data_IF_049204794486
#
_entry.id   IF_049204794486
#
_cell.length_a   1.000
_cell.length_b   1.000
_cell.length_c   1.000
_cell.angle_alpha   90.00
_cell.angle_beta   90.00
_cell.angle_gamma   90.00
#
_symmetry.space_group_name_H-M   'P 1'
#
loop_
_entity.id
_entity.type
_entity.pdbx_description
1 polymer ?
#
# COMPACT_ATOMS: atom_id res chain seq x y z
N UNK A 1 42.34 20.89 -3.36
CA UNK A 1 40.45 21.47 -3.83
C UNK A 1 40.04 20.10 -4.25
N UNK A 2 40.61 19.16 -4.97
CA UNK A 2 39.34 18.15 -5.30
C UNK A 2 38.65 17.08 -4.26
N UNK A 3 39.42 16.95 -3.17
CA UNK A 3 38.69 16.57 -1.80
C UNK A 3 37.50 17.20 -1.42
N UNK A 4 37.98 18.77 -1.11
CA UNK A 4 36.69 19.67 -0.64
C UNK A 4 35.74 19.43 -1.65
N UNK A 5 35.41 19.78 -2.85
CA UNK A 5 35.13 19.56 -3.90
C UNK A 5 33.67 18.46 -3.74
N UNK A 6 34.27 17.24 -3.26
CA UNK A 6 34.02 15.82 -3.16
C UNK A 6 33.18 15.98 -1.90
N UNK A 7 33.75 16.50 -0.63
CA UNK A 7 32.90 16.71 0.07
C UNK A 7 31.89 17.46 0.42
N UNK A 8 31.89 18.47 -0.53
CA UNK A 8 31.08 19.55 -0.73
C UNK A 8 29.89 18.78 -1.87
N UNK A 9 29.95 18.36 -2.95
CA UNK A 9 28.89 17.56 -3.18
C UNK A 9 28.02 16.26 -2.33
N UNK A 10 28.79 15.41 -1.63
CA UNK A 10 28.25 14.24 -0.98
C UNK A 10 27.39 14.87 0.49
N UNK A 11 27.68 16.26 0.86
CA UNK A 11 26.91 16.91 1.89
C UNK A 11 25.81 17.36 0.90
N UNK A 12 25.76 18.12 -0.24
CA UNK A 12 24.84 18.73 -1.11
C UNK A 12 24.31 17.65 -1.38
N UNK A 13 24.30 15.95 -1.65
CA UNK A 13 23.03 14.86 -2.53
C UNK A 13 22.57 14.29 -0.84
N UNK A 14 23.33 14.78 0.66
CA UNK A 14 22.76 14.33 1.29
C UNK A 14 21.99 15.00 2.06
N UNK A 15 21.91 16.53 1.89
CA UNK A 15 20.85 17.37 2.15
C UNK A 15 19.56 17.17 1.27
N UNK A 16 19.64 17.09 0.28
CA UNK A 16 18.85 16.97 -1.21
C UNK A 16 18.02 15.48 -0.72
N UNK A 17 18.53 14.40 -0.42
CA UNK A 17 18.33 13.11 0.10
C UNK A 17 17.37 13.85 1.22
N UNK A 18 17.57 14.17 2.62
CA UNK A 18 17.17 14.05 3.45
C UNK A 18 15.90 15.00 3.13
N UNK A 19 16.22 16.14 2.56
CA UNK A 19 14.52 16.90 2.06
C UNK A 19 13.64 16.41 1.72
N UNK A 20 14.28 15.72 0.11
CA UNK A 20 13.33 15.24 -0.51
C UNK A 20 12.49 13.61 0.65
N UNK A 21 13.31 12.48 1.25
CA UNK A 21 12.70 12.01 1.98
C UNK A 21 11.64 12.83 3.11
N UNK A 22 12.23 13.66 3.85
CA UNK A 22 11.10 14.32 4.85
C UNK A 22 10.09 14.92 4.16
N UNK A 23 10.30 15.94 2.65
CA UNK A 23 8.77 16.22 2.37
C UNK A 23 8.18 14.60 1.79
N UNK A 24 8.86 13.73 0.95
CA UNK A 24 8.01 12.30 0.37
C UNK A 24 7.28 11.74 1.65
N UNK A 25 8.22 11.57 2.94
CA UNK A 25 7.33 10.78 4.20
C UNK A 25 6.41 11.49 4.71
N UNK A 26 5.51 12.78 4.02
CA UNK A 26 4.27 13.63 5.22
C UNK A 26 3.86 14.30 4.17
N UNK A 27 3.98 13.76 2.79
CA UNK A 27 3.68 14.64 1.92
C UNK A 27 1.75 15.18 2.01
N UNK A 28 1.01 15.92 1.99
CA UNK A 28 -0.57 16.23 1.98
C UNK A 28 -1.00 15.71 3.53
N UNK A 29 -0.18 15.41 4.44
CA UNK A 29 -0.80 14.74 5.52
C UNK A 29 -0.09 16.50 6.76
N UNK A 30 -1.03 16.56 7.40
CA UNK A 30 -1.21 17.57 9.18
C UNK A 30 -0.74 17.24 9.70
N UNK A 31 0.32 17.39 10.83
CA UNK A 31 0.79 17.57 12.00
C UNK A 31 0.26 16.44 12.87
N UNK A 32 -1.39 16.78 12.76
CA UNK A 32 -2.30 15.81 13.64
C UNK A 32 -2.33 14.44 13.29
N UNK A 33 -2.75 14.47 11.64
CA UNK A 33 -2.70 13.33 11.38
C UNK A 33 -1.29 12.56 11.21
N UNK A 34 -0.44 12.98 11.26
CA UNK A 34 0.95 12.27 11.06
C UNK A 34 0.86 11.78 13.02
N UNK A 35 0.33 12.50 13.81
CA UNK A 35 0.48 12.12 15.51
C UNK A 35 -0.36 11.20 15.89
N UNK A 36 -1.35 11.08 14.65
CA UNK A 36 -3.09 10.35 15.58
C UNK A 36 -2.22 8.72 15.57
N UNK A 37 -2.48 7.94 15.96
CA UNK A 37 -2.73 6.11 16.45
C UNK A 37 -3.53 5.57 15.40
N UNK A 38 -2.95 4.81 14.51
CA UNK A 38 -3.53 4.07 13.81
C UNK A 38 -3.28 2.57 14.36
N UNK A 39 -4.41 1.68 13.96
CA UNK A 39 -4.69 0.64 14.23
C UNK A 39 -3.13 -0.66 13.60
N UNK A 40 -2.61 -0.14 12.90
CA UNK A 40 -1.41 -1.08 12.44
C UNK A 40 -0.25 -0.81 13.33
N UNK A 41 -0.70 0.49 14.14
CA UNK A 41 0.69 0.98 14.75
C UNK A 41 1.25 -0.16 15.99
N UNK A 42 0.10 -0.91 16.70
CA UNK A 42 0.00 -2.23 17.42
C UNK A 42 1.23 -3.57 16.52
N UNK A 43 0.95 -3.56 15.23
CA UNK A 43 1.44 -4.78 14.65
C UNK A 43 3.23 -4.65 15.09
N UNK A 44 3.88 -3.17 15.23
CA UNK A 44 5.40 -2.91 15.29
C UNK A 44 5.94 -3.02 16.78
N UNK A 45 4.98 -3.14 17.57
CA UNK A 45 4.95 -2.23 19.39
C UNK A 45 6.41 -3.73 19.70
N UNK A 46 6.64 -5.04 19.13
CA UNK A 46 7.34 -5.66 19.68
C UNK A 46 8.55 -5.94 18.82
N UNK A 47 8.34 -4.95 18.04
CA UNK A 47 9.27 -5.04 17.15
C UNK A 47 11.02 -4.78 17.28
N UNK A 48 12.51 -4.61 16.67
CA UNK A 48 13.38 -4.37 16.20
C UNK A 48 13.19 -2.30 16.56
N UNK A 49 14.25 -1.87 17.11
CA UNK A 49 14.26 -0.40 17.39
C UNK A 49 14.35 0.37 16.44
N UNK A 50 14.85 -0.30 14.67
CA UNK A 50 14.75 0.66 14.04
C UNK A 50 13.92 0.45 12.82
N UNK A 51 12.81 1.56 13.06
CA UNK A 51 11.93 2.09 12.39
C UNK A 51 11.39 3.11 11.76
N UNK A 52 10.65 3.62 10.78
CA UNK A 52 9.92 4.63 9.90
C UNK A 52 8.56 4.30 9.79
N UNK A 53 7.82 5.61 10.12
CA UNK A 53 6.76 5.62 9.33
C UNK A 53 6.34 7.15 8.74
N UNK A 54 5.44 6.79 7.65
CA UNK A 54 5.37 8.05 6.54
C UNK A 54 4.28 7.69 6.39
N UNK A 55 3.54 9.08 6.40
CA UNK A 55 2.17 9.57 6.43
C UNK A 55 1.84 10.31 5.59
N UNK A 56 0.84 9.94 4.42
CA UNK A 56 0.39 10.90 3.69
C UNK A 56 -0.99 10.90 3.76
N UNK A 57 -1.58 11.81 2.83
CA UNK A 57 -3.24 12.62 2.53
C UNK A 57 -3.58 12.97 1.25
N UNK A 58 -4.41 12.60 0.96
CA UNK A 58 -5.20 13.65 0.14
C UNK A 58 -6.36 13.78 0.40
N UNK A 59 -6.85 15.16 -0.52
CA UNK A 59 -8.78 15.15 -0.39
C UNK A 59 -9.61 14.35 -1.80
N UNK A 60 -10.17 13.75 -2.37
CA UNK A 60 -10.95 13.12 -3.13
C UNK A 60 -12.61 13.92 -2.99
N UNK A 61 -12.90 14.29 -3.73
CA UNK A 61 -14.23 14.77 -4.37
C UNK A 61 -15.15 14.39 -4.84
N UNK A 62 -15.24 13.14 -3.65
CA UNK A 62 -16.38 12.11 -3.71
C UNK A 62 -16.81 11.86 -2.28
N UNK A 63 -17.85 11.56 -2.27
CA UNK A 63 -18.30 10.82 -0.67
C UNK A 63 -17.79 9.75 -0.50
N UNK A 64 -18.15 8.99 1.27
CA UNK A 64 -16.82 7.92 0.68
C UNK A 64 -17.18 6.67 0.64
N UNK A 65 -18.71 6.49 0.91
CA UNK A 65 -19.43 5.48 0.01
C UNK A 65 -18.70 4.95 -1.95
N UNK A 66 -18.25 6.23 -2.36
CA UNK A 66 -17.81 6.28 -3.98
C UNK A 66 -16.78 5.95 -3.85
N UNK A 67 -15.67 6.05 -2.80
CA UNK A 67 -14.67 5.86 -2.36
C UNK A 67 -14.11 4.73 -2.13
N UNK A 68 -14.84 3.68 -0.95
CA UNK A 68 -14.73 3.02 -0.43
C UNK A 68 -14.29 1.79 -1.25
N UNK A 69 -15.20 1.70 -2.56
CA UNK A 69 -15.62 0.48 -2.92
C UNK A 69 -13.92 0.38 -4.17
N UNK A 70 -13.28 1.69 -4.01
CA UNK A 70 -11.89 1.81 -4.42
C UNK A 70 -10.82 0.94 -3.59
N UNK A 71 -10.89 1.24 -2.52
CA UNK A 71 -9.79 0.74 -1.91
C UNK A 71 -10.07 -0.34 -1.28
N UNK A 72 -11.47 -0.91 -1.01
CA UNK A 72 -11.19 -2.27 -0.89
C UNK A 72 -11.32 -3.55 -1.95
N UNK A 73 -10.96 -2.98 -3.26
CA UNK A 73 -10.34 -4.22 -4.14
C UNK A 73 -8.72 -3.47 -4.53
N UNK A 74 -8.06 -2.58 -4.19
CA UNK A 74 -6.93 -2.10 -4.23
C UNK A 74 -5.78 -3.14 -4.01
N UNK A 75 -5.14 -3.42 -4.96
CA UNK A 75 -4.62 -4.50 -5.06
C UNK A 75 -4.83 -6.32 -4.88
N UNK A 76 -6.26 -6.15 -4.38
CA UNK A 76 -7.19 -7.80 -4.42
C UNK A 76 -7.88 -7.91 -6.07
N UNK A 77 -6.95 -8.15 -6.96
CA UNK A 77 -7.55 -8.20 -8.52
C UNK A 77 -8.04 -6.86 -9.40
N UNK A 78 -7.82 -5.86 -8.80
CA UNK A 78 -8.17 -5.00 -9.30
C UNK A 78 -6.78 -3.73 -9.62
N UNK A 79 -5.43 -4.54 -9.67
CA UNK A 79 -4.42 -3.53 -9.87
C UNK A 79 -3.93 -2.28 -8.75
N UNK A 80 -3.07 -1.86 -8.45
CA UNK A 80 -2.26 -1.34 -7.52
C UNK A 80 -3.00 0.35 -7.37
N UNK A 81 -3.50 0.90 -9.07
CA UNK A 81 -3.75 2.21 -9.16
C UNK A 81 -2.27 3.36 -9.00
N UNK A 82 -1.38 2.87 -9.18
CA UNK A 82 0.23 3.64 -9.54
C UNK A 82 0.56 3.69 -10.72
N UNK A 83 1.87 2.83 -10.51
CA UNK A 83 2.71 2.34 -12.02
C UNK A 83 2.56 1.24 -12.50
N UNK A 84 1.50 0.97 -13.06
CA UNK A 84 1.25 -0.60 -13.82
C UNK A 84 2.53 -1.00 -14.34
N UNK A 85 3.37 -0.27 -14.84
CA UNK A 85 4.74 -0.56 -15.68
C UNK A 85 5.67 -1.00 -14.60
N UNK A 86 5.70 -0.83 -13.24
CA UNK A 86 6.48 -1.01 -12.01
C UNK A 86 5.77 -1.85 -11.29
N UNK A 87 4.86 -1.70 -10.37
CA UNK A 87 4.06 -2.59 -9.55
C UNK A 87 3.09 -3.49 -10.21
N UNK A 88 2.19 -3.86 -11.05
CA UNK A 88 1.62 -4.44 -11.80
C UNK A 88 2.22 -5.45 -13.04
N UNK A 89 3.61 -4.99 -13.38
CA UNK A 89 3.82 -6.23 -14.09
C UNK A 89 3.69 -5.17 -15.78
N UNK A 90 3.49 -4.33 -15.87
CA UNK A 90 2.51 -3.81 -17.05
C UNK A 90 1.53 -4.11 -17.49
N UNK A 91 0.38 -4.68 -16.56
CA UNK A 91 -0.64 -5.16 -16.50
C UNK A 91 -1.42 -4.50 -15.83
N UNK A 92 -2.57 -3.33 -16.80
CA UNK A 92 -3.34 -1.70 -16.48
C UNK A 92 -4.33 -2.15 -15.39
N UNK A 93 -3.74 -1.46 -14.38
CA UNK A 93 -4.76 -1.48 -13.15
C UNK A 93 -6.56 -0.81 -13.89
N UNK A 94 -7.72 -2.08 -13.01
CA UNK A 94 -8.95 -1.49 -13.36
C UNK A 94 -9.21 0.40 -13.09
N UNK A 95 -10.14 0.45 -14.20
CA UNK A 95 -11.12 1.58 -14.16
C UNK A 95 -12.04 1.82 -13.73
N UNK A 96 -12.83 0.50 -13.18
CA UNK A 96 -14.37 0.45 -12.14
C UNK A 96 -14.37 -0.16 -11.41
N UNK A 97 -15.12 -0.63 -10.50
CA UNK A 97 -15.47 -1.57 -9.43
C UNK A 97 -15.52 -2.65 -9.90
N UNK A 98 -14.33 -4.14 -10.24
CA UNK A 98 -14.30 -4.66 -10.60
C UNK A 98 -15.55 -5.98 -9.93
N UNK A 99 -15.99 -6.89 -10.96
CA UNK A 99 -17.38 -7.61 -10.55
C UNK A 99 -16.94 -8.98 -9.58
N UNK A 100 -15.82 -9.07 -10.17
CA UNK A 100 -15.36 -10.60 -9.33
C UNK A 100 -14.70 -10.63 -8.27
N UNK A 101 -14.36 -9.45 -7.92
CA UNK A 101 -13.48 -8.74 -6.30
C UNK A 101 -14.33 -9.02 -5.47
N UNK A 102 -14.43 -9.77 -4.77
CA UNK A 102 -15.56 -10.26 -3.31
C UNK A 102 -15.29 -8.83 -2.17
N UNK A 103 -15.97 -8.37 -1.32
CA UNK A 103 -15.90 -7.34 -0.32
C UNK A 103 -14.55 -7.94 0.60
N UNK A 104 -13.79 -7.17 0.70
CA UNK A 104 -12.60 -7.38 1.48
C UNK A 104 -12.64 -7.74 2.90
N UNK A 105 -12.01 -8.89 3.45
CA UNK A 105 -12.39 -9.50 4.38
C UNK A 105 -10.80 -10.16 5.29
N UNK A 106 -10.52 -9.98 6.41
CA UNK A 106 -9.48 -10.30 7.03
C UNK A 106 -9.03 -11.65 6.68
N UNK A 107 -7.60 -12.03 6.29
CA UNK A 107 -7.01 -12.63 6.05
C UNK A 107 -7.16 -12.41 4.18
N UNK A 108 -7.49 -12.01 3.58
CA UNK A 108 -6.82 -12.16 2.28
C UNK A 108 -5.65 -11.54 1.96
N UNK A 109 -4.81 -12.61 1.27
CA UNK A 109 -3.86 -12.04 1.13
C UNK A 109 -3.30 -11.76 -0.34
N UNK A 110 -2.46 -10.65 -0.22
CA UNK A 110 -1.79 -9.88 -1.57
C UNK A 110 -0.54 -10.45 -1.72
N UNK A 111 0.50 -10.41 -3.11
CA UNK A 111 1.74 -9.93 -2.92
C UNK A 111 2.50 -8.92 -1.97
N UNK A 112 1.60 -8.18 -1.10
CA UNK A 112 2.35 -7.52 -0.21
C UNK A 112 1.75 -7.40 1.36
N UNK A 113 1.36 -8.57 1.60
CA UNK A 113 0.63 -8.88 2.76
C UNK A 113 -0.52 -9.41 2.76
N UNK A 114 -1.20 -9.74 4.07
CA UNK A 114 -2.73 -9.78 4.05
C UNK A 114 -3.36 -8.99 5.00
N UNK A 115 -4.89 -9.31 4.34
CA UNK A 115 -5.41 -8.14 5.60
C UNK A 115 -5.30 -8.39 6.48
N UNK A 116 -4.89 -8.06 7.39
CA UNK A 116 -5.11 -8.24 9.34
C UNK A 116 -6.31 -7.30 9.93
N UNK A 117 -6.66 -6.21 9.32
CA UNK A 117 -7.71 -5.34 10.10
C UNK A 117 -8.75 -4.90 8.87
N UNK A 118 -10.20 -4.30 9.24
CA UNK A 118 -10.76 -4.04 8.36
C UNK A 118 -11.89 -2.94 9.25
N UNK A 119 -12.04 -2.11 9.16
CA UNK A 119 -13.48 -1.42 9.35
C UNK A 119 -14.51 -1.08 7.92
N UNK A 120 -15.21 -2.01 7.70
CA UNK A 120 -15.78 -1.60 6.14
C UNK A 120 -16.54 0.31 6.29
N UNK A 121 -15.95 0.37 5.07
CA UNK A 121 -16.39 2.12 5.02
C UNK A 121 -15.34 2.97 5.49
N UNK A 122 -14.12 2.81 5.91
CA UNK A 122 -13.49 3.45 6.77
C UNK A 122 -12.01 3.12 6.38
N UNK A 123 -11.71 1.84 6.99
CA UNK A 123 -10.15 1.85 7.63
C UNK A 123 -9.66 0.13 6.79
N UNK A 124 -8.92 -0.42 6.06
CA UNK A 124 -8.00 -1.27 6.00
C UNK A 124 -6.49 -1.13 6.09
N UNK A 125 -6.04 -2.32 6.97
CA UNK A 125 -4.53 -2.51 7.11
C UNK A 125 -3.79 -3.79 6.63
N UNK A 126 -3.00 -3.38 6.00
CA UNK A 126 -1.82 -4.73 5.20
C UNK A 126 -0.90 -5.05 6.69
N UNK A 127 -0.61 -6.28 6.82
CA UNK A 127 0.48 -6.85 7.39
C UNK A 127 1.15 -7.32 6.56
N UNK A 128 2.80 -7.00 7.14
CA UNK A 128 3.73 -8.07 6.28
C UNK A 128 4.74 -8.13 7.51
N UNK A 129 4.13 -9.94 7.86
CA UNK A 129 5.27 -10.15 8.90
C UNK A 129 6.59 -10.41 8.68
N UNK A 130 7.33 -10.02 7.56
CA UNK A 130 8.07 -10.27 7.76
C UNK A 130 9.18 -10.59 6.12
N UNK A 131 9.93 -9.98 5.24
CA UNK A 131 10.77 -10.30 4.00
C UNK A 131 11.95 -10.01 4.34
N UNK A 132 12.77 -10.56 3.66
CA UNK A 132 14.20 -10.23 3.25
C UNK A 132 14.18 -9.15 2.49
N UNK A 133 14.95 -7.47 2.84
CA UNK A 133 14.41 -6.85 1.87
C UNK A 133 16.35 -6.09 2.20
N UNK A 134 17.20 -6.02 1.52
CA UNK A 134 18.49 -5.50 1.61
C UNK A 134 19.08 -5.89 2.84
N UNK A 135 19.06 -7.42 2.57
CA UNK A 135 19.96 -7.87 3.72
C UNK A 135 19.11 -7.69 4.86
N UNK A 136 18.16 -7.33 5.09
CA UNK A 136 17.59 -7.09 6.72
C UNK A 136 16.15 -8.00 6.73
N UNK A 137 15.24 -8.62 7.39
CA UNK A 137 14.13 -8.68 8.03
C UNK A 137 13.57 -7.40 8.32
N UNK A 138 12.72 -7.34 6.69
CA UNK A 138 11.59 -6.06 7.43
C UNK A 138 10.17 -6.39 7.32
N UNK A 139 9.32 -5.83 8.45
CA UNK A 139 8.41 -5.93 8.73
C UNK A 139 7.41 -4.70 8.12
N UNK A 140 6.35 -4.89 7.78
CA UNK A 140 5.72 -3.66 7.20
C UNK A 140 3.97 -3.23 7.82
N UNK A 141 3.27 -1.97 7.67
CA UNK A 141 1.99 -2.00 7.66
C UNK A 141 1.69 -1.10 7.09
N UNK A 142 0.30 -0.96 6.25
CA UNK A 142 0.21 0.26 5.97
C UNK A 142 -1.62 0.31 5.95
N UNK A 143 -1.33 1.07 6.47
CA UNK A 143 -2.84 1.79 7.49
C UNK A 143 -3.12 2.59 6.07
N UNK A 144 -4.72 2.32 5.70
CA UNK A 144 -5.80 3.10 4.62
C UNK A 144 -6.76 3.36 5.51
N UNK A 145 -6.88 4.84 5.40
CA UNK A 145 -8.06 5.30 6.30
C UNK A 145 -8.31 6.22 5.53
N UNK A 146 -10.38 6.70 5.55
CA UNK A 146 -11.04 7.75 4.69
C UNK A 146 -12.00 8.34 5.76
N UNK A 147 -12.20 9.73 6.28
CA UNK A 147 -12.96 10.20 6.85
C UNK A 147 -13.75 11.50 6.23
N UNK A 148 -15.11 11.30 6.16
CA UNK A 148 -15.57 12.94 5.31
C UNK A 148 -15.22 13.91 5.78
N UNK A 149 -14.92 14.60 4.88
CA UNK A 149 -14.51 16.22 4.57
C UNK A 149 -15.26 17.12 4.03
N UNK A 150 -14.66 18.56 4.30
CA UNK A 150 -16.01 19.34 3.68
C UNK A 150 -15.41 19.48 1.73
N UNK A 151 -16.78 18.84 1.11
CA UNK A 151 -16.59 18.61 -0.48
C UNK A 151 -16.15 17.25 -0.62
N UNK A 152 -16.02 16.40 0.34
CA UNK A 152 -15.59 15.07 0.01
C UNK A 152 -15.13 13.86 1.13
N UNK A 153 -13.87 13.20 0.36
CA UNK A 153 -13.28 12.70 1.70
C UNK A 153 -11.98 12.62 1.90
N UNK A 154 -11.42 12.71 2.62
CA UNK A 154 -9.87 12.66 3.31
C UNK A 154 -9.70 11.27 3.00
N UNK A 155 -8.57 11.16 2.55
CA UNK A 155 -7.70 9.45 2.41
C UNK A 155 -6.48 9.93 2.90
N UNK A 156 -5.97 9.15 4.14
CA UNK A 156 -4.67 8.93 4.57
C UNK A 156 -4.52 7.38 4.75
N UNK A 157 -3.06 7.70 4.12
CA UNK A 157 -2.32 6.58 4.26
C UNK A 157 -1.22 6.32 5.05
N UNK A 158 -0.71 5.45 6.16
CA UNK A 158 0.47 5.53 6.72
C UNK A 158 0.96 4.05 6.84
N UNK A 159 2.30 4.29 5.84
CA UNK A 159 3.15 2.79 5.58
C UNK A 159 4.20 3.33 7.21
N UNK A 160 4.53 2.31 7.71
CA UNK A 160 5.27 1.68 9.06
C UNK A 160 6.01 0.78 8.66
N UNK A 161 7.44 1.20 9.08
CA UNK A 161 8.14 -0.40 9.00
C UNK A 161 9.14 -0.59 9.90
N UNK A 162 9.46 -1.37 10.21
CA UNK A 162 10.65 -1.78 10.90
C UNK A 162 11.64 -3.05 10.41
N UNK A 163 12.91 -2.20 11.08
CA UNK A 163 13.73 -3.57 10.34
C UNK A 163 14.68 -4.43 11.37
N UNK A 164 15.24 -5.73 11.51
CA UNK A 164 16.40 -5.95 12.16
C UNK A 164 17.54 -6.89 11.01
N UNK A 165 18.52 -6.48 11.56
CA UNK A 165 20.18 -7.28 10.61
C UNK A 165 20.94 -5.62 10.87
N UNK A 166 22.13 -6.02 10.27
CA UNK A 166 23.44 -5.44 10.27
C UNK A 166 22.90 -4.31 9.46
N UNK A 167 21.92 -4.51 8.11
CA UNK A 167 21.44 -3.26 7.21
C UNK A 167 20.58 -2.83 7.90
N UNK A 168 19.91 -2.74 8.67
CA UNK A 168 18.33 -2.42 8.72
C UNK A 168 18.28 -0.70 8.74
N UNK A 169 19.17 0.39 8.58
CA UNK A 169 19.11 1.58 8.57
C UNK A 169 19.14 2.18 6.99
N UNK A 170 19.92 0.99 6.43
CA UNK A 170 20.20 1.01 5.09
C UNK A 170 18.57 0.87 4.60
N UNK A 171 18.64 -0.08 4.74
CA UNK A 171 17.51 -0.96 4.78
C UNK A 171 15.92 0.04 4.27
N UNK A 172 15.71 0.33 5.49
CA UNK A 172 14.85 1.75 5.62
C UNK A 172 14.78 2.49 5.30
N UNK A 173 16.23 3.58 4.96
CA UNK A 173 16.58 3.90 3.83
C UNK A 173 16.36 3.95 2.46
N UNK A 174 16.14 3.03 1.39
CA UNK A 174 16.12 2.65 0.77
C UNK A 174 14.25 2.75 0.29
N UNK A 175 13.78 1.82 1.46
CA UNK A 175 13.05 1.52 1.66
C UNK A 175 11.95 3.08 1.74
N UNK A 176 12.21 4.14 2.21
CA UNK A 176 11.94 5.55 2.25
C UNK A 176 11.43 5.86 0.86
N UNK A 177 12.80 6.10 0.76
CA UNK A 177 13.39 6.98 -0.89
C UNK A 177 11.95 6.11 -1.97
N UNK A 178 12.21 4.95 -1.95
CA UNK A 178 11.43 4.31 -3.18
C UNK A 178 9.67 4.24 -2.95
N UNK A 179 9.29 4.87 -1.24
CA UNK A 179 7.92 4.88 -1.10
C UNK A 179 7.51 6.15 -1.44
N UNK A 180 8.52 7.12 -1.18
CA UNK A 180 7.85 8.43 -1.41
C UNK A 180 7.63 9.10 -2.85
N UNK A 181 8.24 8.10 -3.68
CA UNK A 181 7.67 8.22 -4.80
C UNK A 181 6.53 7.45 -5.57
N UNK A 182 6.59 6.32 -5.01
CA UNK A 182 5.01 4.91 -5.44
C UNK A 182 3.87 5.43 -4.65
N UNK A 183 4.03 5.97 -3.17
CA UNK A 183 2.88 6.00 -2.47
C UNK A 183 1.74 7.50 -3.01
N UNK A 184 2.75 8.63 -2.93
CA UNK A 184 2.25 9.78 -3.56
C UNK A 184 1.62 9.46 -5.10
N UNK A 185 2.02 8.79 -6.34
CA UNK A 185 1.96 8.14 -7.69
C UNK A 185 0.33 7.33 -6.93
N UNK A 186 0.37 6.36 -6.21
CA UNK A 186 -0.74 5.76 -5.85
C UNK A 186 -2.05 6.40 -5.46
N UNK A 187 -1.47 7.20 -4.78
CA UNK A 187 -2.91 8.09 -4.23
C UNK A 187 -3.32 9.15 -5.30
N UNK A 188 -2.67 9.68 -6.05
CA UNK A 188 -3.12 10.57 -7.07
C UNK A 188 -3.64 9.61 -7.54
N UNK A 189 -3.65 8.60 -8.07
CA UNK A 189 -3.75 7.46 -9.23
C UNK A 189 -5.16 7.17 -8.77
N UNK A 190 -5.42 6.38 -7.13
CA UNK A 190 -6.93 6.18 -6.74
C UNK A 190 -7.67 7.96 -6.83
N UNK A 191 -7.77 9.01 -6.46
CA UNK A 191 -8.10 10.44 -6.85
C UNK A 191 -8.40 10.13 -8.17
N UNK A 192 -7.34 10.35 -8.93
CA UNK A 192 -8.13 10.71 -10.70
C UNK A 192 -9.06 9.55 -10.79
N UNK A 193 -9.55 8.41 -10.37
CA UNK A 193 -9.74 7.12 -11.24
C UNK A 193 -11.52 7.74 -10.33
N UNK A 194 -11.38 7.89 -8.88
CA UNK A 194 -12.18 7.93 -8.00
C UNK A 194 -13.28 8.93 -8.80
N UNK A 195 -12.92 10.47 -8.93
CA UNK A 195 -12.85 11.43 -9.42
C UNK A 195 -13.63 11.78 -10.87
N UNK A 196 -13.20 11.08 -11.75
CA UNK A 196 -13.21 10.56 -12.95
C UNK A 196 -14.50 9.40 -13.45
N UNK A 197 -14.40 8.06 -12.46
CA UNK A 197 -15.10 6.86 -12.82
C UNK A 197 -16.34 6.96 -12.01
N UNK A 198 -16.08 8.08 -10.71
CA UNK A 198 -17.22 7.26 -9.46
C UNK A 198 -17.20 6.18 -9.43
N UNK A 199 -18.33 5.54 -8.89
CA UNK A 199 -18.81 4.15 -8.28
C UNK A 199 -19.10 3.20 -9.60
N UNK A 200 -18.27 3.68 -10.73
CA UNK A 200 -18.96 2.49 -11.69
C UNK A 200 -18.94 1.03 -11.83
N UNK A 201 -19.30 0.13 -12.54
CA UNK A 201 -19.69 -1.14 -12.74
C UNK A 201 -18.72 -1.41 -13.75
N UNK A 202 -18.64 -0.99 -14.83
CA UNK A 202 -18.12 -1.01 -15.86
C UNK A 202 -17.35 -0.06 -16.80
N UNK A 203 -16.47 -0.86 -17.80
CA UNK A 203 -15.96 0.27 -18.57
C UNK A 203 -15.93 -0.33 -19.86
N UNK A 204 -16.61 0.78 -20.66
CA UNK A 204 -17.50 -0.25 -21.89
C UNK A 204 -16.60 -0.11 -22.94
N UNK A 205 -14.60 1.16 -22.75
CA UNK A 205 -13.67 0.87 -23.58
C UNK A 205 -12.80 -0.51 -23.45
N UNK A 206 -12.87 -0.74 -21.94
CA UNK A 206 -12.02 -2.33 -21.55
C UNK A 206 -13.05 -3.44 -20.78
N UNK A 207 -14.00 -3.86 -21.11
CA UNK A 207 -15.19 -4.69 -20.62
C UNK A 207 -14.54 -5.96 -20.07
N UNK A 208 -15.08 -6.18 -18.90
CA UNK A 208 -14.72 -7.19 -18.25
C UNK A 208 -14.46 -8.46 -19.43
N UNK A 209 -14.23 -9.43 -19.15
CA UNK A 209 -13.60 -10.33 -19.81
C UNK A 209 -13.87 -11.99 -19.22
N UNK A 210 -14.23 -11.64 -18.22
CA UNK A 210 -14.26 -12.70 -16.83
C UNK A 210 -12.74 -13.50 -16.38
N UNK A 211 -11.63 -13.15 -17.23
CA UNK A 211 -10.17 -13.43 -16.87
C UNK A 211 -10.32 -12.43 -15.46
N UNK A 212 -9.87 -13.50 -14.52
CA UNK A 212 -9.73 -13.11 -12.95
C UNK A 212 -8.31 -12.64 -13.16
N UNK A 213 -7.18 -12.15 -13.96
CA UNK A 213 -6.40 -11.86 -13.78
C UNK A 213 -6.57 -10.82 -14.96
N UNK A 214 -7.51 -9.95 -15.16
CA UNK A 214 -7.30 -8.99 -16.23
C UNK A 214 -6.73 -7.51 -15.89
N UNK A 215 -6.32 -7.43 -14.30
CA UNK A 215 -6.02 -6.39 -14.15
C UNK A 215 -5.21 -5.97 -13.13
N UNK A 216 -4.52 -7.41 -12.99
CA UNK A 216 -3.90 -7.89 -11.90
C UNK A 216 -2.81 -8.82 -12.39
N UNK A 217 -1.87 -8.86 -12.20
CA UNK A 217 -0.68 -9.67 -12.61
C UNK A 217 -0.73 -10.80 -11.57
N UNK A 218 -0.32 -10.17 -10.20
CA UNK A 218 0.35 -11.26 -9.11
C UNK A 218 -0.69 -11.70 -8.54
N UNK A 219 -0.85 -12.77 -7.76
CA UNK A 219 -1.85 -13.80 -6.86
C UNK A 219 -2.24 -12.79 -6.02
N UNK A 220 -4.07 -13.17 -5.85
CA UNK A 220 -4.24 -13.08 -4.29
C UNK A 220 -5.30 -13.85 -3.78
N UNK A 221 -5.15 -14.11 -2.89
CA UNK A 221 -5.96 -15.10 -2.28
C UNK A 221 -6.93 -14.65 -1.59
N UNK A 222 -8.21 -14.73 -1.57
CA UNK A 222 -9.08 -14.31 -0.98
C UNK A 222 -9.33 -15.10 0.58
N UNK A 223 -9.59 -14.56 1.66
CA UNK A 223 -10.11 -15.53 3.11
C UNK A 223 -10.79 -16.63 2.43
N UNK A 224 -11.99 -16.36 1.55
CA UNK A 224 -12.88 -18.08 0.97
C UNK A 224 -11.69 -19.26 0.50
N UNK A 225 -10.63 -18.69 -0.20
CA UNK A 225 -9.83 -19.64 -0.84
C UNK A 225 -9.73 -19.16 -1.90
N UNK A 226 -11.14 -18.83 -2.74
CA UNK A 226 -10.63 -18.08 -4.03
C UNK A 226 -9.66 -17.51 -4.34
N UNK A 227 -8.91 -17.08 -5.77
CA UNK A 227 -8.25 -16.42 -5.88
C UNK A 227 -8.39 -15.95 -7.24
N UNK A 228 -7.36 -14.13 -7.76
CA UNK A 228 -7.27 -13.55 -9.19
C UNK A 228 -6.08 -13.16 -8.79
N UNK A 229 -5.89 -12.74 -10.07
CA UNK A 229 -4.15 -12.36 -10.51
C UNK A 229 -3.97 -14.09 -11.27
N UNK A 230 -2.42 -14.18 -11.58
CA UNK A 230 -2.27 -15.04 -12.23
C UNK A 230 -1.23 -16.19 -11.01
N UNK A 231 -1.89 -17.21 -10.69
CA UNK A 231 -1.60 -18.22 -9.54
C UNK A 231 -0.25 -18.39 -9.82
N UNK A 232 0.58 -18.59 -8.21
CA UNK A 232 1.98 -19.08 -8.46
C UNK A 232 2.72 -17.31 -8.34
N UNK A 233 1.97 -16.12 -9.13
CA UNK A 233 3.04 -15.04 -9.12
C UNK A 233 3.06 -14.25 -7.61
N UNK A 234 4.70 -14.34 -7.20
CA UNK A 234 4.58 -13.47 -5.78
C UNK A 234 4.25 -14.57 -4.26
N UNK A 235 4.16 -13.52 -3.35
CA UNK A 235 4.06 -14.11 -2.08
C UNK A 235 3.01 -14.47 -1.64
N UNK A 236 1.83 -14.76 -2.37
CA UNK A 236 0.44 -14.32 -2.21
C UNK A 236 0.17 -15.95 -1.37
N UNK A 237 0.56 -16.68 -1.52
CA UNK A 237 0.60 -18.08 -0.44
C UNK A 237 1.70 -17.94 0.70
N UNK A 238 2.14 -17.47 0.82
CA UNK A 238 3.08 -17.25 2.03
C UNK A 238 2.83 -16.30 2.87
N UNK A 239 2.19 -15.34 2.51
CA UNK A 239 1.43 -14.29 3.27
C UNK A 239 -0.25 -14.96 3.78
N UNK A 240 -0.64 -15.90 2.92
CA UNK A 240 -1.78 -16.67 3.63
C UNK A 240 -1.60 -17.87 4.78
N UNK A 241 -0.53 -18.38 4.42
CA UNK A 241 0.08 -18.92 5.50
C UNK A 241 0.10 -18.59 6.90
N UNK A 242 0.96 -17.30 6.82
CA UNK A 242 1.30 -16.22 7.55
C UNK A 242 -0.17 -16.08 8.40
N UNK A 243 -1.14 -15.50 7.97
CA UNK A 243 -2.27 -15.48 8.49
C UNK A 243 -3.16 -16.43 9.14
N UNK A 244 -2.66 -17.52 8.65
CA UNK A 244 -2.92 -18.63 9.70
C UNK A 244 -2.33 -18.91 10.74
N UNK A 245 -1.02 -18.71 10.84
CA UNK A 245 -0.25 -19.05 11.92
C UNK A 245 -0.27 -17.55 12.96
N UNK A 246 -0.32 -17.21 12.86
CA UNK A 246 -1.02 -15.30 13.21
C UNK A 246 -2.16 -15.76 14.13
N UNK A 247 -3.25 -16.89 13.35
CA UNK A 247 -4.64 -16.78 14.12
C UNK A 247 -5.28 -16.31 13.17
N UNK A 248 -5.47 -15.60 12.05
CA UNK A 248 -6.62 -14.63 11.34
C UNK A 248 -7.12 -15.63 10.54
N UNK A 249 -6.44 -16.55 10.22
CA UNK A 249 -7.08 -17.43 9.71
C UNK A 249 -7.53 -19.03 10.07
N UNK A 250 -8.50 -19.63 9.84
CA UNK A 250 -8.40 -20.89 10.00
C UNK A 250 -7.84 -21.66 9.39
N UNK A 251 -6.68 -22.69 9.64
CA UNK A 251 -6.38 -23.85 8.89
C UNK A 251 -7.56 -24.64 8.06
N UNK A 252 -7.75 -24.66 7.31
CA UNK A 252 -8.53 -25.68 6.38
C UNK A 252 -7.80 -26.54 5.57
#
# INVERSE_FOLDING_TARGET
MVVLYLAAALVLAATILALFLAWGSNWGATPEERAQAMPGDAYLADGPPVRVAMTRAISIQAEPEIVWPWLAQLGRGAGWYSIDRLDNGGKDSARHIVSWVPPPEVGDASPVGYLRHIEPGRALVWWLGGLQYVGATTRLVTDIQIAPEQGGTRLITRMSADAAGRTARVSLLVFRFIDSIMASRQLLGIQRRIERYEARHDNPEVPETGARDQYQLYEVIYASGESAGVTGKEHAADWRQTAIEDGVLSAR
#
